data_IF_440972560303
#
_entry.id   IF_440972560303
#
_cell.length_a   1.000
_cell.length_b   1.000
_cell.length_c   1.000
_cell.angle_alpha   90.00
_cell.angle_beta   90.00
_cell.angle_gamma   90.00
#
_symmetry.space_group_name_H-M   'P 1'
#
loop_
_entity.id
_entity.type
_entity.pdbx_description
1 polymer ?
#
# COMPACT_ATOMS: atom_id res chain seq x y z
N UNK A 1 -15.75 7.36 6.57
CA UNK A 1 -13.79 6.83 6.52
C UNK A 1 -13.59 6.06 6.82
N UNK A 2 -12.93 4.98 6.34
CA UNK A 2 -12.58 3.57 6.48
C UNK A 2 -11.63 3.26 7.61
N UNK A 3 -11.12 4.80 8.62
CA UNK A 3 -10.29 4.13 9.42
C UNK A 3 -10.79 5.22 10.57
N UNK A 4 -10.65 4.66 11.44
CA UNK A 4 -11.03 5.38 13.15
C UNK A 4 -11.16 6.55 13.44
N UNK A 5 -11.46 7.62 13.79
CA UNK A 5 -10.85 8.64 14.59
C UNK A 5 -9.81 9.22 15.54
N UNK A 6 -9.61 8.11 16.18
CA UNK A 6 -8.50 7.50 16.93
C UNK A 6 -8.19 6.92 16.58
N UNK A 7 -6.56 6.83 16.09
CA UNK A 7 -5.74 5.58 15.26
C UNK A 7 -5.24 4.86 16.61
N UNK A 8 -5.10 3.77 16.30
CA UNK A 8 -4.60 2.72 17.33
C UNK A 8 -3.13 2.86 17.61
N UNK A 9 -2.44 2.79 18.88
CA UNK A 9 -1.13 2.79 18.87
C UNK A 9 -0.09 1.84 18.49
N UNK A 10 -0.83 0.96 18.05
CA UNK A 10 -0.27 -0.66 18.16
C UNK A 10 -0.06 -0.10 16.54
N UNK A 11 -0.51 0.44 15.16
CA UNK A 11 0.00 0.59 13.79
C UNK A 11 0.61 2.30 13.58
N UNK A 12 1.09 3.11 14.81
CA UNK A 12 1.77 3.79 14.74
C UNK A 12 3.41 3.81 14.87
N UNK A 13 3.99 3.97 14.25
CA UNK A 13 5.86 4.21 14.81
C UNK A 13 5.65 5.04 15.89
N UNK A 14 7.03 4.63 16.82
CA UNK A 14 7.70 5.03 17.73
C UNK A 14 7.95 6.63 17.79
N UNK A 15 8.49 6.96 16.49
CA UNK A 15 9.00 8.13 15.86
C UNK A 15 7.88 9.03 15.75
N UNK A 16 6.37 8.99 15.92
CA UNK A 16 5.36 9.80 15.73
C UNK A 16 4.19 9.43 16.77
N UNK A 17 5.12 8.92 18.33
CA UNK A 17 4.00 8.62 19.04
C UNK A 17 3.39 7.47 19.61
N UNK A 18 3.85 6.41 18.64
CA UNK A 18 2.93 5.33 18.96
C UNK A 18 3.87 4.25 19.68
N UNK A 19 3.65 2.78 19.02
CA UNK A 19 4.09 1.56 19.98
C UNK A 19 4.76 0.54 19.02
N UNK A 20 4.75 0.94 17.73
CA UNK A 20 4.94 0.25 16.52
C UNK A 20 7.28 0.45 16.08
N UNK A 21 7.59 -0.66 16.39
CA UNK A 21 9.02 -0.52 16.02
C UNK A 21 9.03 -0.55 14.41
N UNK A 22 10.37 0.21 13.86
CA UNK A 22 10.21 0.30 12.66
C UNK A 22 10.07 -0.77 11.65
N UNK A 23 11.47 -2.34 12.59
CA UNK A 23 10.80 -3.65 11.78
C UNK A 23 9.75 -3.98 11.70
N UNK A 24 8.66 -4.20 12.55
CA UNK A 24 7.51 -4.37 12.58
C UNK A 24 6.78 -3.57 11.25
N UNK A 25 7.15 -2.09 11.29
CA UNK A 25 6.49 -1.47 10.63
C UNK A 25 6.69 -2.34 8.87
N UNK A 26 8.48 -2.44 8.86
CA UNK A 26 8.30 -2.60 7.44
C UNK A 26 8.32 -4.17 6.86
N UNK A 27 7.98 -5.21 8.02
CA UNK A 27 7.39 -6.22 8.29
C UNK A 27 5.43 -6.27 7.76
N UNK A 28 4.67 -5.29 8.50
CA UNK A 28 3.41 -5.17 7.92
C UNK A 28 3.16 -4.38 6.51
N UNK A 29 4.28 -3.71 6.44
CA UNK A 29 4.39 -3.23 4.31
C UNK A 29 4.52 -4.31 3.95
N UNK A 30 5.75 -5.16 3.61
CA UNK A 30 5.74 -6.47 2.67
C UNK A 30 4.44 -7.15 3.09
N UNK A 31 3.98 -7.85 4.20
CA UNK A 31 2.80 -8.66 3.97
C UNK A 31 1.81 -7.68 3.15
N UNK A 32 1.42 -6.55 3.65
CA UNK A 32 0.38 -5.70 2.86
C UNK A 32 0.66 -5.86 0.90
N UNK A 33 2.00 -6.07 1.04
CA UNK A 33 1.89 -5.59 -0.54
C UNK A 33 2.00 -7.48 -0.79
N UNK A 34 2.38 -8.51 0.01
CA UNK A 34 1.93 -9.71 -0.64
C UNK A 34 0.50 -9.78 -0.81
N UNK A 35 0.15 -9.20 0.19
CA UNK A 35 -1.67 -9.12 0.01
C UNK A 35 -1.94 -8.88 -1.09
N UNK A 36 -1.80 -7.91 -1.66
CA UNK A 36 -1.98 -6.89 -2.79
C UNK A 36 -1.68 -7.55 -4.19
N UNK A 37 -0.22 -7.89 -3.97
CA UNK A 37 0.06 -8.81 -5.23
C UNK A 37 -1.09 -10.12 -5.45
N UNK A 38 -1.78 -10.50 -4.55
CA UNK A 38 -2.56 -11.80 -4.76
C UNK A 38 -3.69 -11.39 -5.71
N UNK A 39 -4.33 -10.22 -4.99
CA UNK A 39 -5.28 -9.62 -5.85
C UNK A 39 -5.34 -8.55 -7.36
N UNK A 40 -3.82 -8.40 -7.71
CA UNK A 40 -3.30 -7.39 -8.59
C UNK A 40 -3.73 -8.05 -10.40
N UNK A 41 -3.75 -9.72 -10.49
CA UNK A 41 -4.00 -10.42 -11.75
C UNK A 41 -6.02 -9.44 -11.68
N UNK A 42 -6.89 -9.11 -10.91
CA UNK A 42 -8.25 -8.52 -11.03
C UNK A 42 -8.18 -7.06 -11.83
N UNK A 43 -7.06 -6.03 -10.99
CA UNK A 43 -6.49 -5.53 -11.99
C UNK A 43 -6.45 -5.10 -12.59
N UNK A 44 -5.80 -5.97 -13.59
CA UNK A 44 -4.69 -6.11 -14.31
C UNK A 44 -5.07 -6.66 -15.92
N UNK A 45 -6.24 -7.41 -15.21
CA UNK A 45 -7.63 -8.08 -16.68
C UNK A 45 -8.23 -6.73 -16.68
N UNK A 46 -8.56 -5.71 -15.97
CA UNK A 46 -9.29 -4.86 -16.78
C UNK A 46 -8.61 -3.62 -16.84
N UNK A 47 -7.56 -3.34 -16.71
CA UNK A 47 -7.02 -2.10 -17.04
C UNK A 47 -5.13 -2.68 -17.20
N UNK A 48 -4.93 -3.44 -18.27
CA UNK A 48 -4.08 -4.34 -18.61
C UNK A 48 -2.37 -2.91 -19.40
N UNK A 49 -3.30 -1.92 -19.62
CA UNK A 49 -2.21 -0.44 -19.69
C UNK A 49 -1.84 0.26 -18.38
N UNK A 50 -2.64 -0.01 -17.31
CA UNK A 50 -2.29 0.66 -16.26
C UNK A 50 -1.72 0.65 -14.83
N UNK A 51 -0.18 0.58 -14.80
CA UNK A 51 0.81 0.13 -13.99
C UNK A 51 1.01 0.45 -12.30
N UNK A 52 -0.19 1.18 -12.58
CA UNK A 52 -0.07 2.07 -11.40
C UNK A 52 0.24 0.72 -9.95
N UNK A 53 -1.23 0.54 -9.94
CA UNK A 53 -1.42 -0.55 -8.88
C UNK A 53 0.61 -1.41 -8.52
N UNK A 54 0.63 -2.01 -9.77
CA UNK A 54 1.99 -3.01 -9.69
C UNK A 54 3.47 -2.19 -9.41
N UNK A 55 3.47 -1.10 -9.89
CA UNK A 55 4.38 0.22 -9.41
C UNK A 55 4.36 0.27 -7.58
N UNK A 56 2.57 0.26 -6.85
CA UNK A 56 2.77 0.50 -5.63
C UNK A 56 3.26 -0.58 -4.93
N UNK A 57 2.96 -2.12 -4.82
CA UNK A 57 3.21 -2.85 -4.38
C UNK A 57 5.04 -3.11 -4.78
N UNK A 58 5.64 -2.63 -5.63
CA UNK A 58 6.99 -2.92 -6.11
C UNK A 58 7.70 -1.45 -5.43
N UNK A 59 7.12 -0.34 -5.05
CA UNK A 59 7.38 0.90 -4.30
C UNK A 59 7.44 0.66 -2.86
N UNK A 60 6.49 0.04 -2.45
CA UNK A 60 6.66 -0.64 -1.20
C UNK A 60 8.07 -1.54 -0.70
N UNK A 61 7.89 -2.58 -1.61
CA UNK A 61 8.94 -3.42 -1.22
C UNK A 61 10.62 -2.57 -1.31
N UNK A 62 10.67 -1.44 -2.70
CA UNK A 62 11.75 -0.76 -2.75
C UNK A 62 11.99 0.72 -1.05
N UNK A 63 11.22 0.87 -0.67
CA UNK A 63 10.81 1.43 0.77
C UNK A 63 11.61 0.94 1.87
N UNK A 64 11.20 -0.46 2.30
CA UNK A 64 11.51 -1.54 2.99
C UNK A 64 13.01 -1.77 2.69
N UNK A 65 13.60 -1.69 1.61
CA UNK A 65 15.41 -1.83 1.19
C UNK A 65 15.94 -0.38 1.67
N UNK A 66 15.28 0.71 1.65
CA UNK A 66 16.12 2.03 1.89
C UNK A 66 16.27 3.00 0.47
N UNK A 67 15.50 1.95 -0.34
CA UNK A 67 15.73 2.46 -1.61
C UNK A 67 15.28 3.68 -2.22
N UNK A 68 13.76 3.74 -1.57
CA UNK A 68 13.00 4.98 -1.42
C UNK A 68 12.55 5.52 -0.50
N UNK A 69 12.00 6.75 -0.06
CA UNK A 69 11.27 7.36 0.85
C UNK A 69 10.22 6.68 1.25
N UNK A 70 9.32 7.14 2.41
CA UNK A 70 8.02 6.38 2.67
C UNK A 70 7.19 7.41 2.26
N UNK A 71 7.57 8.29 1.64
CA UNK A 71 6.78 9.71 0.97
C UNK A 71 6.42 9.02 -0.45
N UNK A 72 7.57 8.18 -1.25
CA UNK A 72 7.09 8.07 -2.26
C UNK A 72 6.32 7.45 -2.59
N UNK A 73 6.76 6.12 -1.90
CA UNK A 73 5.97 4.81 -1.21
C UNK A 73 4.53 5.32 -1.12
N UNK A 74 4.37 5.69 -0.23
CA UNK A 74 2.89 6.59 0.02
C UNK A 74 2.31 7.39 -1.37
N UNK A 75 2.78 8.02 -2.06
CA UNK A 75 2.32 8.87 -3.16
C UNK A 75 2.18 7.22 -4.73
N UNK A 76 2.96 6.39 -4.87
CA UNK A 76 2.84 5.14 -5.75
C UNK A 76 1.32 4.81 -4.88
N UNK A 77 1.43 4.34 -3.53
CA UNK A 77 -0.19 3.71 -2.98
C UNK A 77 -1.23 4.76 -3.67
N UNK A 78 -1.30 6.02 -3.28
CA UNK A 78 -1.54 6.88 -3.59
C UNK A 78 -2.75 6.88 -5.16
N UNK A 79 -1.35 6.78 -5.81
CA UNK A 79 -1.95 6.92 -7.30
C UNK A 79 -2.75 5.32 -7.90
N UNK A 80 -2.55 4.15 -7.29
CA UNK A 80 -3.09 3.08 -7.53
C UNK A 80 -4.16 3.02 -6.83
N UNK A 81 -5.06 3.94 -5.66
CA UNK A 81 -6.21 3.68 -5.35
C UNK A 81 -6.88 4.86 -6.54
N UNK A 82 -6.10 6.14 -6.66
CA UNK A 82 -7.10 6.90 -7.86
C UNK A 82 -7.60 5.93 -9.22
N UNK A 83 -6.50 4.76 -9.58
CA UNK A 83 -6.48 4.10 -10.55
C UNK A 83 -7.84 3.17 -10.24
N UNK A 84 -7.67 2.49 -9.36
CA UNK A 84 -8.96 2.09 -8.95
C UNK A 84 -10.60 2.53 -9.20
N UNK A 85 -10.47 3.70 -8.53
CA UNK A 85 -11.33 4.86 -8.33
C UNK A 85 -12.37 4.27 -9.45
N UNK A 86 -12.65 4.63 -10.61
CA UNK A 86 -13.79 4.29 -12.11
C UNK A 86 -13.82 2.86 -11.52
N UNK A 87 -13.32 1.96 -11.29
CA UNK A 87 -13.39 0.74 -11.58
C UNK A 87 -14.60 0.22 -10.63
N UNK A 88 -15.14 -1.19 -10.66
CA UNK A 88 -16.17 -1.83 -10.25
C UNK A 88 -15.54 -3.75 -10.04
N UNK A 89 -16.48 -3.62 -8.92
CA UNK A 89 -16.22 -5.47 -8.54
C UNK A 89 -14.56 -6.04 -8.01
N UNK A 90 -14.02 -6.85 -8.54
CA UNK A 90 -12.64 -7.09 -7.85
C UNK A 90 -12.07 -6.49 -8.46
N UNK A 91 -11.78 -5.61 -9.86
CA UNK A 91 -11.16 -4.82 -10.22
C UNK A 91 -10.58 -3.41 -8.99
N UNK A 92 -11.85 -3.28 -8.69
CA UNK A 92 -12.25 -1.92 -7.93
C UNK A 92 -11.16 -2.14 -6.48
N UNK A 93 -11.62 -3.03 -6.14
CA UNK A 93 -10.81 -3.85 -4.37
C UNK A 93 -9.97 -4.77 -4.32
N UNK A 94 -8.75 -5.06 -5.47
CA UNK A 94 -7.73 -5.42 -5.88
C UNK A 94 -6.75 -4.82 -5.19
#
# INVERSE_FOLDING_TARGET
MILPRQRDPRFITLRRGGRLQDADHHRLALWAADCAQHVLPFFEAACPDDDRPRRAIDSVRAWTRGELTMSESRAAGGNAMAAARPLSGAARHA
#
